data_IF_498796872364
#
_entry.id   IF_498796872364
#
_cell.length_a   1.000
_cell.length_b   1.000
_cell.length_c   1.000
_cell.angle_alpha   90.00
_cell.angle_beta   90.00
_cell.angle_gamma   90.00
#
_symmetry.space_group_name_H-M   'P 1'
#
loop_
_entity.id
_entity.type
_entity.pdbx_description
1 polymer ?
#
# COMPACT_ATOMS: atom_id res chain seq x y z
N UNK A 1 -24.87 11.14 6.71
CA UNK A 1 -24.91 11.81 7.48
C UNK A 1 -23.28 12.71 7.12
N UNK A 2 -23.25 13.88 7.61
CA UNK A 2 -22.43 15.02 7.25
C UNK A 2 -20.65 13.91 7.89
N UNK A 3 -19.67 13.97 7.33
CA UNK A 3 -18.37 13.52 7.72
C UNK A 3 -17.80 14.55 7.96
N UNK A 4 -17.03 14.12 9.72
CA UNK A 4 -16.30 14.99 10.26
C UNK A 4 -15.45 14.86 10.47
N UNK A 5 -14.57 13.58 10.29
CA UNK A 5 -13.26 12.91 9.89
C UNK A 5 -13.03 11.93 9.11
N UNK A 6 -11.81 12.29 8.33
CA UNK A 6 -11.17 11.90 6.87
C UNK A 6 -10.00 10.92 7.44
N UNK A 7 -9.61 9.58 6.77
CA UNK A 7 -8.64 8.81 6.61
C UNK A 7 -8.91 8.36 5.06
N UNK A 8 -7.25 8.64 5.28
CA UNK A 8 -7.36 8.52 3.52
C UNK A 8 -6.28 6.84 3.70
N UNK A 9 -5.99 6.26 2.29
CA UNK A 9 -5.72 4.79 2.22
C UNK A 9 -4.68 4.73 1.07
N UNK A 10 -3.57 4.61 1.19
CA UNK A 10 -2.67 4.16 0.04
C UNK A 10 -2.55 2.77 0.08
N UNK A 11 -3.56 1.96 -1.14
CA UNK A 11 -2.97 0.78 -1.16
C UNK A 11 -1.97 0.48 -2.42
N UNK A 12 -0.89 -0.51 -2.24
CA UNK A 12 -0.71 -1.15 -3.44
C UNK A 12 -1.52 -2.54 -4.56
N UNK A 13 -1.00 -2.07 -5.58
CA UNK A 13 -2.34 -2.61 -6.69
C UNK A 13 -2.44 -4.09 -6.66
N UNK A 14 -1.98 -4.81 -5.63
CA UNK A 14 -1.67 -6.12 -5.61
C UNK A 14 -3.66 -6.45 -4.68
N UNK A 15 -3.96 -7.38 -5.43
CA UNK A 15 -5.72 -7.35 -4.67
C UNK A 15 -5.54 -8.16 -3.12
N UNK A 16 -4.65 -8.87 -2.74
CA UNK A 16 -4.17 -9.09 -1.22
C UNK A 16 -4.08 -7.94 -0.38
N UNK A 17 -3.55 -6.96 -1.11
CA UNK A 17 -2.91 -5.83 -0.41
C UNK A 17 -4.26 -5.01 -0.37
N UNK A 18 -5.07 -4.63 -1.35
CA UNK A 18 -6.86 -3.92 -1.61
C UNK A 18 -7.67 -4.59 -0.76
N UNK A 19 -8.12 -5.50 -0.76
CA UNK A 19 -8.92 -6.50 0.00
C UNK A 19 -8.90 -6.10 1.20
N UNK A 20 -7.82 -5.99 2.04
CA UNK A 20 -7.68 -6.43 3.54
C UNK A 20 -7.80 -5.02 3.65
N UNK A 21 -7.45 -4.02 2.87
CA UNK A 21 -7.78 -2.88 3.11
C UNK A 21 -9.26 -1.98 3.16
N UNK A 22 -9.41 -2.20 2.11
CA UNK A 22 -11.35 -2.27 2.18
C UNK A 22 -12.34 -3.15 2.94
N UNK A 23 -12.04 -4.09 3.57
CA UNK A 23 -12.45 -4.72 4.44
C UNK A 23 -12.07 -3.79 5.82
N UNK A 24 -10.85 -3.17 6.34
CA UNK A 24 -10.80 -2.46 7.46
C UNK A 24 -11.35 -1.12 6.90
N UNK A 25 -11.58 -0.70 6.11
CA UNK A 25 -12.15 0.93 5.96
C UNK A 25 -13.80 0.46 6.03
N UNK A 26 -14.55 -0.41 5.37
CA UNK A 26 -15.67 -0.81 5.68
C UNK A 26 -16.04 -0.80 7.19
N UNK A 27 -15.00 -1.39 8.12
CA UNK A 27 -15.20 -1.63 9.97
C UNK A 27 -15.43 -0.31 10.41
N UNK A 28 -14.49 0.47 9.84
CA UNK A 28 -14.33 2.24 10.68
C UNK A 28 -15.34 2.72 10.24
N UNK A 29 -16.31 2.53 9.15
CA UNK A 29 -17.53 3.17 8.83
C UNK A 29 -18.56 2.80 9.39
N UNK A 30 -18.38 1.78 9.77
CA UNK A 30 -19.91 0.75 10.37
C UNK A 30 -19.57 1.64 11.84
N UNK A 31 -18.21 1.39 12.48
CA UNK A 31 -18.22 1.63 14.14
C UNK A 31 -18.22 3.16 14.19
N UNK A 32 -17.76 3.78 13.27
CA UNK A 32 -17.52 5.60 13.06
C UNK A 32 -18.36 6.35 12.16
N UNK A 33 -19.50 6.22 11.96
CA UNK A 33 -20.62 6.84 10.95
C UNK A 33 -20.16 8.51 10.75
N UNK A 34 -19.18 8.87 12.02
CA UNK A 34 -18.20 10.48 11.48
C UNK A 34 -17.76 10.71 10.96
N UNK A 35 -16.93 9.14 10.45
CA UNK A 35 -15.84 9.23 9.46
C UNK A 35 -16.00 8.75 8.12
N UNK A 36 -15.08 9.29 7.30
CA UNK A 36 -15.38 9.12 5.90
C UNK A 36 -13.71 8.66 5.74
N UNK A 37 -13.56 7.31 4.40
CA UNK A 37 -12.10 7.02 4.29
C UNK A 37 -12.78 7.06 2.57
N UNK A 38 -10.88 7.50 2.15
CA UNK A 38 -10.80 7.27 1.07
C UNK A 38 -10.18 6.70 0.78
N UNK A 39 -10.34 5.28 0.08
CA UNK A 39 -9.15 4.55 -0.81
C UNK A 39 -8.66 5.05 -2.06
N UNK A 40 -7.43 5.05 -2.07
CA UNK A 40 -6.62 5.37 -3.39
C UNK A 40 -6.44 4.21 -3.83
N UNK A 41 -6.27 3.86 -5.28
CA UNK A 41 -5.93 2.49 -5.78
C UNK A 41 -5.90 2.65 -7.26
N UNK A 42 -4.94 2.24 -7.55
CA UNK A 42 -4.31 1.96 -8.56
C UNK A 42 -4.90 0.96 -9.38
N UNK A 43 -4.90 0.96 -10.66
CA UNK A 43 -5.62 0.24 -11.97
C UNK A 43 -7.05 -0.55 -11.53
N UNK A 44 -7.44 -1.79 -12.39
CA UNK A 44 -8.58 -2.48 -12.44
C UNK A 44 -9.00 -2.70 -11.33
N UNK A 45 -8.35 -2.89 -10.15
CA UNK A 45 -8.48 -3.07 -8.73
C UNK A 45 -9.79 -2.02 -8.29
N UNK A 46 -9.96 -0.77 -8.54
CA UNK A 46 -10.85 -0.18 -7.90
C UNK A 46 -12.24 -0.49 -8.08
N UNK A 47 -12.66 -1.42 -9.12
CA UNK A 47 -13.67 -1.77 -9.42
C UNK A 47 -13.92 -2.87 -8.50
N UNK A 48 -13.17 -4.14 -8.86
CA UNK A 48 -12.96 -4.92 -7.29
C UNK A 48 -13.46 -4.75 -6.12
N UNK A 49 -12.83 -3.43 -5.70
CA UNK A 49 -12.61 -2.97 -4.26
C UNK A 49 -13.95 -2.08 -4.11
N UNK A 50 -14.81 -1.75 -5.01
CA UNK A 50 -16.25 -1.05 -5.01
C UNK A 50 -17.07 -2.58 -4.69
N UNK A 51 -16.98 -3.36 -5.27
CA UNK A 51 -17.62 -4.89 -5.17
C UNK A 51 -17.35 -5.43 -4.06
N UNK A 52 -16.54 -5.20 -3.47
CA UNK A 52 -15.61 -6.00 -2.04
C UNK A 52 -15.66 -4.79 -1.03
N UNK A 53 -16.73 -3.71 -1.20
CA UNK A 53 -17.87 -2.57 -0.58
C UNK A 53 -19.00 -2.97 -0.16
N UNK A 54 -19.02 -3.40 -1.52
CA UNK A 54 -20.86 -3.37 -1.49
C UNK A 54 -21.15 -5.12 -1.05
N UNK A 55 -20.08 -5.68 -0.70
CA UNK A 55 -20.42 -7.18 -0.19
C UNK A 55 -20.01 -7.12 0.90
N UNK A 56 -19.20 -5.96 1.53
CA UNK A 56 -19.10 -5.92 3.13
C UNK A 56 -19.98 -4.95 3.74
N UNK A 57 -20.46 -3.86 3.48
CA UNK A 57 -21.86 -3.32 3.94
C UNK A 57 -23.08 -3.17 3.39
N UNK A 58 -24.16 -3.81 4.08
CA UNK A 58 -25.17 -4.18 3.86
C UNK A 58 -26.01 -3.03 3.07
N UNK A 59 -26.90 -3.32 2.22
CA UNK A 59 -27.46 -2.48 1.21
C UNK A 59 -28.52 -1.49 1.90
N UNK A 60 -28.44 -0.40 1.84
CA UNK A 60 -29.18 0.34 2.60
C UNK A 60 -28.56 1.22 3.60
N UNK A 61 -27.27 0.51 4.11
CA UNK A 61 -26.78 1.11 4.89
C UNK A 61 -25.61 2.67 4.94
N UNK A 62 -25.98 3.64 5.88
CA UNK A 62 -25.60 4.88 5.62
C UNK A 62 -24.49 4.51 5.43
N UNK A 63 -23.38 3.89 5.74
CA UNK A 63 -22.03 3.30 6.04
C UNK A 63 -21.34 3.50 4.38
N UNK A 64 -22.38 3.57 4.00
CA UNK A 64 -21.77 3.35 2.34
C UNK A 64 -21.34 5.02 1.52
N UNK A 65 -21.71 5.52 1.84
CA UNK A 65 -22.12 6.65 1.71
C UNK A 65 -20.69 7.57 2.26
N UNK A 66 -19.87 6.71 3.52
CA UNK A 66 -18.63 7.18 3.96
C UNK A 66 -17.65 6.59 2.96
N UNK A 67 -17.62 5.24 2.31
CA UNK A 67 -16.61 5.11 1.63
C UNK A 67 -16.43 5.80 0.32
N UNK A 68 -15.18 6.31 -0.38
CA UNK A 68 -14.26 6.44 -1.65
C UNK A 68 -13.93 5.70 -2.09
N UNK A 69 -13.78 4.60 -3.14
CA UNK A 69 -12.81 4.31 -3.78
C UNK A 69 -12.68 5.25 -5.01
N UNK A 70 -11.29 5.36 -5.00
CA UNK A 70 -10.53 6.51 -6.02
C UNK A 70 -9.72 5.85 -6.84
N UNK A 71 -9.82 5.33 -7.80
CA UNK A 71 -8.76 5.03 -9.37
C UNK A 71 -7.91 6.36 -9.35
N UNK A 72 -6.43 6.25 -9.18
CA UNK A 72 -5.38 7.07 -9.28
C UNK A 72 -4.79 7.03 -10.66
N UNK A 73 -4.51 6.16 -11.32
CA UNK A 73 -3.70 5.56 -12.44
C UNK A 73 -4.43 4.45 -13.15
N UNK A 74 -4.80 4.21 -14.90
CA UNK A 74 -4.97 3.69 -15.51
C UNK A 74 -4.21 2.13 -15.60
N UNK A 75 -4.79 1.32 -15.99
CA UNK A 75 -3.96 0.19 -16.54
C UNK A 75 -4.42 -1.41 -15.63
N UNK A 76 -3.82 -2.60 -16.15
CA UNK A 76 -4.37 -3.68 -15.85
C UNK A 76 -3.54 -5.05 -15.06
N UNK A 77 -2.00 -4.73 -15.37
CA UNK A 77 -0.75 -4.84 -14.92
C UNK A 77 -0.29 -4.48 -13.70
N UNK A 78 -0.25 -5.59 -12.69
CA UNK A 78 0.26 -5.02 -11.44
C UNK A 78 1.83 -4.78 -11.08
N UNK A 79 2.27 -5.43 -11.68
CA UNK A 79 3.91 -5.12 -11.95
C UNK A 79 4.57 -3.80 -12.89
N UNK A 80 3.51 -3.87 -13.58
CA UNK A 80 3.88 -1.79 -14.12
C UNK A 80 3.17 -1.31 -13.60
N UNK A 81 2.10 -1.17 -12.83
CA UNK A 81 1.50 -0.57 -11.82
C UNK A 81 2.30 -0.10 -10.57
N UNK A 82 3.07 -0.86 -9.74
CA UNK A 82 3.65 -0.80 -8.74
C UNK A 82 4.56 0.47 -9.13
N UNK A 83 5.19 0.73 -9.82
CA UNK A 83 6.33 1.75 -10.47
C UNK A 83 5.63 3.69 -10.06
N UNK A 84 4.48 3.09 -10.99
CA UNK A 84 3.45 4.69 -10.97
C UNK A 84 2.46 4.55 -9.50
N UNK A 85 2.52 3.43 -8.69
CA UNK A 85 1.30 3.70 -7.43
C UNK A 85 1.51 5.06 -6.44
N UNK A 86 2.34 4.80 -5.96
CA UNK A 86 3.00 5.52 -5.07
C UNK A 86 2.91 7.60 -5.39
N UNK A 87 3.42 7.75 -6.50
CA UNK A 87 3.65 9.24 -7.14
C UNK A 87 1.66 9.49 -7.59
N UNK A 88 1.06 8.62 -8.07
CA UNK A 88 -0.05 9.06 -8.45
C UNK A 88 -0.92 8.89 -6.88
N UNK A 89 -0.95 8.16 -5.96
CA UNK A 89 -1.49 8.33 -4.73
C UNK A 89 -0.83 9.47 -4.04
N UNK A 90 0.35 9.86 -3.76
CA UNK A 90 0.33 11.61 -3.26
C UNK A 90 -0.08 12.36 -3.95
N UNK A 91 -0.26 12.65 -5.65
CA UNK A 91 -0.87 13.65 -5.79
C UNK A 91 -2.29 13.56 -5.98
N UNK A 92 -2.93 12.35 -5.79
CA UNK A 92 -4.53 12.34 -4.73
C UNK A 92 -4.47 12.87 -3.72
N UNK A 93 -3.64 12.42 -2.65
CA UNK A 93 -3.46 12.91 -1.55
C UNK A 93 -3.35 14.20 -1.18
N UNK A 94 -2.42 15.04 -2.14
CA UNK A 94 -2.30 16.63 -2.00
C UNK A 94 -3.49 17.12 -2.67
N UNK A 95 -4.41 16.63 -3.18
CA UNK A 95 -5.89 17.11 -3.50
C UNK A 95 -6.46 17.47 -2.33
N UNK A 96 -6.77 16.22 -1.32
CA UNK A 96 -7.22 15.35 -0.02
C UNK A 96 -7.09 16.60 0.47
N UNK A 97 -5.39 17.01 0.37
CA UNK A 97 -5.30 17.54 1.89
C UNK A 97 -5.32 19.41 1.60
N UNK A 98 -5.56 19.51 0.32
CA UNK A 98 -5.70 20.90 -0.06
C UNK A 98 -7.15 21.14 -0.27
N UNK A 99 -8.37 20.08 0.52
CA UNK A 99 -9.70 19.80 0.38
C UNK A 99 -10.80 20.39 -1.10
N UNK A 100 -9.57 20.29 -1.97
CA UNK A 100 -9.97 20.11 -3.25
C UNK A 100 -10.76 18.95 -3.46
N UNK A 101 -11.69 19.16 -4.74
CA UNK A 101 -12.74 18.21 -5.92
C UNK A 101 -11.47 17.02 -6.26
N UNK A 102 -11.88 16.08 -6.69
CA UNK A 102 -10.82 14.86 -6.62
C UNK A 102 -11.93 13.91 -7.88
N UNK A 103 -11.14 13.73 -9.02
CA UNK A 103 -12.01 12.47 -10.15
C UNK A 103 -11.46 11.50 -9.93
N UNK A 104 -11.80 10.47 -9.91
CA UNK A 104 -11.06 9.12 -10.33
C UNK A 104 -11.22 8.99 -12.01
N UNK A 105 -10.16 8.59 -11.83
CA UNK A 105 -9.22 7.89 -13.38
C UNK A 105 -9.85 6.99 -14.05
N UNK A 106 -10.52 6.27 -13.17
CA UNK A 106 -11.15 4.81 -13.71
C UNK A 106 -12.79 5.16 -14.23
N UNK A 107 -13.47 5.50 -13.24
CA UNK A 107 -14.91 5.59 -13.08
C UNK A 107 -15.00 7.26 -14.01
N UNK A 108 -14.26 8.29 -14.07
CA UNK A 108 -14.66 9.74 -14.24
C UNK A 108 -15.31 10.52 -13.12
N UNK A 109 -15.73 9.88 -12.32
CA UNK A 109 -16.33 10.16 -10.99
C UNK A 109 -15.85 11.47 -10.56
N UNK A 110 -16.40 12.64 -9.92
CA UNK A 110 -15.47 13.80 -9.09
C UNK A 110 -16.15 13.52 -8.18
N UNK A 111 -15.21 13.58 -7.02
CA UNK A 111 -15.45 13.84 -5.23
C UNK A 111 -15.29 15.02 -4.97
N UNK A 112 -16.71 15.34 -4.13
CA UNK A 112 -16.41 16.61 -3.29
C UNK A 112 -15.37 16.55 -2.34
N UNK A 113 -15.03 17.82 -1.87
CA UNK A 113 -14.29 17.37 -0.26
C UNK A 113 -14.46 17.25 0.50
N UNK A 114 -13.66 16.33 1.49
CA UNK A 114 -14.43 16.06 2.82
C UNK A 114 -13.56 17.20 3.54
N UNK A 115 -13.90 16.64 4.72
CA UNK A 115 -12.22 17.67 5.61
C UNK A 115 -11.36 16.94 5.40
N UNK A 116 -10.40 18.01 5.56
CA UNK A 116 -8.96 17.23 5.34
C UNK A 116 -8.44 16.08 5.99
N UNK A 117 -7.44 15.19 5.57
CA UNK A 117 -7.42 14.03 6.34
C UNK A 117 -6.41 13.98 7.65
N UNK A 118 -7.13 13.35 8.21
CA UNK A 118 -5.85 13.61 10.00
C UNK A 118 -5.16 12.50 10.16
N UNK A 119 -5.71 11.19 9.65
CA UNK A 119 -4.68 9.89 9.39
C UNK A 119 -4.69 9.51 7.90
N UNK A 120 -3.56 9.02 7.75
CA UNK A 120 -2.54 8.60 6.08
C UNK A 120 -2.12 7.20 6.74
N UNK A 121 -2.96 6.09 5.93
CA UNK A 121 -2.73 4.60 5.90
C UNK A 121 -2.34 4.10 5.03
N UNK A 122 -0.76 4.31 4.94
CA UNK A 122 -0.25 3.68 3.71
C UNK A 122 0.08 1.99 3.72
N UNK A 123 0.03 1.62 2.83
CA UNK A 123 0.82 0.29 2.28
C UNK A 123 2.34 0.00 2.74
N UNK A 124 2.91 -1.00 3.18
CA UNK A 124 4.41 -1.42 3.51
C UNK A 124 5.11 -0.80 2.35
N UNK A 125 4.71 -1.58 0.61
CA UNK A 125 5.35 -1.28 -0.36
C UNK A 125 5.11 0.37 -1.04
N UNK A 126 4.59 0.94 -0.54
CA UNK A 126 4.60 2.48 -0.94
C UNK A 126 5.81 3.26 -0.60
N UNK A 127 6.33 3.14 0.30
CA UNK A 127 7.16 3.67 1.24
C UNK A 127 6.95 5.34 0.98
N UNK A 128 5.84 5.97 1.19
CA UNK A 128 5.74 7.34 1.20
C UNK A 128 5.34 8.26 2.63
N UNK A 129 5.82 7.83 3.52
CA UNK A 129 5.94 8.51 4.74
C UNK A 129 6.02 9.80 4.96
N UNK A 130 7.46 9.74 4.30
CA UNK A 130 8.38 11.38 4.17
C UNK A 130 7.07 12.10 3.59
N UNK A 131 7.12 11.72 2.45
CA UNK A 131 6.25 12.62 1.02
C UNK A 131 4.59 12.96 1.66
N UNK A 132 4.47 12.12 2.13
CA UNK A 132 3.06 12.59 2.95
C UNK A 132 3.17 13.36 4.31
N UNK A 133 4.37 13.22 5.05
CA UNK A 133 4.62 14.69 6.01
C UNK A 133 5.13 16.19 5.46
N UNK A 134 5.57 15.70 3.99
CA UNK A 134 5.93 17.07 3.42
C UNK A 134 4.72 17.72 3.01
N UNK A 135 3.60 17.05 2.75
CA UNK A 135 2.08 18.02 2.20
C UNK A 135 1.63 18.22 3.62
N UNK A 136 1.87 17.20 4.46
CA UNK A 136 0.75 17.84 5.75
C UNK A 136 2.08 17.49 7.16
N UNK A 137 2.67 18.24 7.74
CA UNK A 137 3.20 18.13 8.61
C UNK A 137 2.73 17.26 10.15
N UNK A 138 1.44 17.41 10.26
CA UNK A 138 0.40 17.45 11.72
C UNK A 138 -0.08 15.38 10.99
N UNK A 139 -0.83 15.22 10.07
CA UNK A 139 -0.98 14.10 9.83
C UNK A 139 -0.40 13.10 10.45
N UNK A 140 -1.24 12.36 11.17
CA UNK A 140 -0.71 10.88 11.60
C UNK A 140 -0.23 9.95 9.91
N UNK A 141 0.51 9.03 10.21
CA UNK A 141 0.76 8.22 9.10
C UNK A 141 0.82 7.03 9.73
N UNK A 142 0.42 5.98 9.48
CA UNK A 142 0.16 4.47 9.79
C UNK A 142 0.79 3.56 8.31
N UNK A 143 1.51 2.69 8.85
CA UNK A 143 1.74 1.53 7.97
C UNK A 143 1.16 0.38 7.66
N UNK A 144 0.44 0.13 7.11
CA UNK A 144 0.33 -1.11 6.37
C UNK A 144 0.61 -2.60 6.02
N UNK A 145 0.47 -3.04 6.84
CA UNK A 145 1.35 -4.50 6.20
C UNK A 145 -0.13 -6.05 6.36
N UNK A 146 -0.45 -6.31 5.19
CA UNK A 146 -1.00 -7.38 5.21
C UNK A 146 -0.25 -8.63 5.01
N UNK A 147 1.02 -8.76 4.81
CA UNK A 147 1.62 -10.13 4.95
C UNK A 147 1.64 -9.88 6.52
N UNK A 148 1.92 -11.49 6.82
CA UNK A 148 2.22 -12.42 8.53
C UNK A 148 3.57 -11.39 8.88
N UNK A 149 3.54 -11.03 10.19
CA UNK A 149 4.58 -10.23 11.25
C UNK A 149 5.97 -10.94 10.44
N UNK A 150 6.51 -11.89 10.60
CA UNK A 150 7.51 -12.59 10.29
C UNK A 150 8.17 -12.54 8.49
N UNK A 151 6.82 -12.24 7.66
CA UNK A 151 7.29 -11.99 6.53
C UNK A 151 7.86 -10.95 6.33
N UNK A 152 6.79 -9.62 6.86
CA UNK A 152 6.98 -8.30 6.97
C UNK A 152 8.23 -8.07 7.37
N UNK A 153 8.68 -9.06 8.63
CA UNK A 153 10.07 -8.81 8.98
C UNK A 153 11.14 -8.90 8.56
N UNK A 154 11.34 -10.13 7.71
CA UNK A 154 12.04 -10.60 6.76
C UNK A 154 12.31 -9.54 5.52
N UNK A 155 11.03 -9.13 5.12
CA UNK A 155 11.53 -8.34 4.06
C UNK A 155 11.92 -6.64 4.49
N UNK A 156 11.37 -6.20 5.75
CA UNK A 156 11.71 -5.00 6.00
C UNK A 156 12.49 -4.23 7.06
N UNK A 157 13.14 -6.08 7.93
CA UNK A 157 13.73 -5.04 9.03
C UNK A 157 15.65 -5.20 8.59
N UNK A 158 15.96 -5.30 9.65
CA UNK A 158 17.93 -5.01 9.42
C UNK A 158 18.20 -6.33 9.42
N UNK A 159 19.44 -6.55 8.85
CA UNK A 159 20.00 -7.25 8.32
C UNK A 159 20.89 -8.54 9.47
N UNK A 160 21.11 -7.67 10.99
CA UNK A 160 21.91 -7.49 12.18
C UNK A 160 20.84 -8.28 12.63
N UNK A 161 19.26 -8.22 12.52
CA UNK A 161 18.15 -8.79 13.07
C UNK A 161 17.81 -9.92 12.29
N UNK A 162 18.39 -10.51 10.89
CA UNK A 162 17.92 -11.21 9.76
C UNK A 162 16.85 -10.85 9.08
N UNK A 163 16.95 -9.55 9.05
CA UNK A 163 15.91 -9.13 7.80
C UNK A 163 16.76 -8.47 6.94
N UNK A 164 16.25 -8.16 5.48
CA UNK A 164 17.01 -8.14 3.83
C UNK A 164 17.65 -6.39 4.16
N UNK A 165 17.21 -5.67 5.13
CA UNK A 165 17.98 -4.29 5.00
C UNK A 165 17.38 -3.64 4.19
N UNK A 166 18.50 -2.57 3.52
CA UNK A 166 17.89 -1.36 2.45
C UNK A 166 18.23 -1.95 1.40
N UNK A 167 17.54 -2.63 0.29
CA UNK A 167 17.94 -3.14 -0.71
C UNK A 167 17.82 -1.97 -1.92
N UNK A 168 16.94 -0.80 -1.80
CA UNK A 168 17.52 0.08 -2.68
C UNK A 168 18.84 0.74 -2.43
N UNK A 169 19.25 0.99 -1.26
CA UNK A 169 21.07 1.62 -1.23
C UNK A 169 21.73 0.76 -1.70
N UNK A 170 21.70 -0.74 -1.21
CA UNK A 170 22.59 -1.71 -1.52
C UNK A 170 22.61 -1.55 -3.41
N UNK A 171 21.57 -1.75 -4.27
CA UNK A 171 21.57 -2.31 -5.45
C UNK A 171 21.98 -0.75 -6.41
N UNK A 172 21.88 0.38 -5.81
CA UNK A 172 22.65 1.52 -6.47
C UNK A 172 24.07 0.94 -6.05
N UNK A 173 24.66 0.57 -4.61
CA UNK A 173 26.37 0.78 -4.55
C UNK A 173 26.61 -0.24 -5.32
N UNK A 174 25.75 -1.14 -5.49
CA UNK A 174 26.22 -2.37 -6.30
C UNK A 174 26.40 -2.16 -8.01
N UNK A 175 25.17 -1.65 -8.75
CA UNK A 175 25.31 -0.69 -10.10
C UNK A 175 26.08 -0.21 -10.50
N UNK A 176 26.53 0.75 -9.84
CA UNK A 176 27.74 1.53 -9.43
C UNK A 176 29.47 0.82 -9.80
N UNK A 177 29.30 -0.21 -8.87
CA UNK A 177 30.28 -1.06 -8.80
C UNK A 177 30.87 -2.07 -10.07
N UNK A 178 29.45 -2.47 -10.33
CA UNK A 178 29.19 -3.84 -11.52
C UNK A 178 28.90 -3.48 -12.73
N UNK A 179 28.71 -2.00 -13.35
CA UNK A 179 27.77 -1.98 -14.17
C UNK A 179 26.77 -2.92 -14.91
N UNK A 180 25.71 -3.01 -13.97
CA UNK A 180 24.12 -3.83 -14.16
C UNK A 180 22.97 -3.00 -13.93
N UNK A 181 22.32 -3.54 -13.83
CA UNK A 181 21.13 -2.47 -13.82
C UNK A 181 20.75 -2.57 -12.39
N UNK A 182 20.14 -1.80 -12.02
CA UNK A 182 19.87 -1.72 -10.59
C UNK A 182 18.55 -2.60 -10.51
N UNK A 183 17.58 -2.97 -11.30
CA UNK A 183 16.64 -3.53 -11.23
C UNK A 183 16.59 -5.26 -10.98
N UNK A 184 18.11 -5.62 -12.03
CA UNK A 184 18.55 -6.79 -11.48
C UNK A 184 18.90 -7.42 -10.50
N UNK A 185 20.03 -6.08 -9.81
CA UNK A 185 20.46 -6.50 -8.46
C UNK A 185 19.48 -6.50 -7.63
N UNK A 186 18.40 -5.58 -7.53
CA UNK A 186 17.26 -5.62 -6.68
C UNK A 186 16.48 -6.97 -6.90
N UNK A 187 16.15 -7.45 -8.12
CA UNK A 187 15.77 -8.88 -7.89
C UNK A 187 16.21 -9.85 -7.02
N UNK A 188 17.65 -10.12 -7.30
CA UNK A 188 18.58 -10.98 -6.67
C UNK A 188 18.51 -10.82 -5.44
N UNK A 189 18.32 -9.51 -4.77
CA UNK A 189 18.67 -9.27 -3.63
C UNK A 189 17.27 -9.59 -2.64
N UNK A 190 16.48 -9.08 -3.17
CA UNK A 190 14.94 -9.76 -2.66
C UNK A 190 14.70 -11.16 -2.65
N UNK A 191 15.51 -11.82 -3.51
CA UNK A 191 15.66 -13.16 -3.47
C UNK A 191 16.50 -14.11 -3.24
N UNK A 192 17.17 -13.52 -2.02
CA UNK A 192 18.54 -14.72 -1.99
C UNK A 192 18.20 -16.05 -1.82
N UNK A 193 18.66 -16.85 -2.48
CA UNK A 193 18.76 -18.10 -2.47
C UNK A 193 20.47 -19.04 -2.79
N UNK A 194 21.41 -18.33 -1.63
CA UNK A 194 22.68 -18.64 -1.15
C UNK A 194 22.52 -19.49 -0.34
N UNK A 195 21.95 -20.51 0.21
CA UNK A 195 21.54 -21.54 1.40
C UNK A 195 22.56 -20.68 2.86
N UNK A 196 21.94 -19.74 2.77
CA UNK A 196 22.47 -19.50 4.23
C UNK A 196 21.55 -19.03 5.18
N UNK A 197 22.11 -19.79 6.54
CA UNK A 197 21.18 -19.81 7.71
C UNK A 197 21.02 -18.47 8.23
N UNK A 198 19.67 -18.25 8.56
CA UNK A 198 19.36 -16.84 8.46
C UNK A 198 18.81 -16.97 10.34
N UNK A 199 18.69 -15.99 11.15
CA UNK A 199 18.61 -16.16 12.76
C UNK A 199 17.82 -14.93 12.65
N UNK A 200 16.26 -14.96 12.87
CA UNK A 200 15.65 -13.87 13.19
C UNK A 200 15.32 -14.02 15.25
N UNK A 201 15.68 -13.36 15.75
CA UNK A 201 15.18 -13.21 17.31
C UNK A 201 13.59 -13.72 17.32
N UNK A 202 13.86 -14.76 17.99
CA UNK A 202 11.96 -15.04 18.32
C UNK A 202 11.52 -16.57 17.24
N UNK A 203 12.24 -16.72 16.54
CA UNK A 203 11.64 -16.87 15.29
C UNK A 203 12.81 -18.73 15.18
N UNK A 204 12.35 -19.74 14.32
CA UNK A 204 13.19 -20.83 14.23
C UNK A 204 14.41 -20.18 13.41
N UNK A 205 15.83 -20.83 13.33
CA UNK A 205 16.71 -20.92 12.11
C UNK A 205 15.74 -21.54 10.89
N UNK A 206 16.44 -20.94 9.59
CA UNK A 206 15.67 -21.24 8.38
C UNK A 206 16.86 -20.87 7.34
N UNK A 207 16.83 -21.45 6.58
CA UNK A 207 17.82 -20.95 5.28
C UNK A 207 17.08 -19.97 4.65
N UNK A 208 18.22 -18.97 3.92
CA UNK A 208 17.37 -17.99 2.73
C UNK A 208 16.50 -18.50 1.91
N UNK A 209 16.66 -19.70 1.01
CA UNK A 209 15.72 -20.40 0.01
C UNK A 209 14.31 -20.85 0.44
N UNK A 210 14.28 -20.93 2.01
CA UNK A 210 13.07 -21.49 2.67
C UNK A 210 11.78 -20.43 2.56
N UNK A 211 12.27 -19.11 2.63
CA UNK A 211 11.31 -17.46 2.48
C UNK A 211 10.90 -17.51 1.51
N UNK A 212 11.36 -17.99 0.23
CA UNK A 212 10.59 -18.08 -0.86
C UNK A 212 10.00 -19.04 -1.44
N UNK A 213 8.80 -18.85 -2.29
CA UNK A 213 7.92 -20.19 -3.01
C UNK A 213 8.63 -21.21 -3.39
N UNK A 214 8.58 -22.16 -3.68
CA UNK A 214 8.88 -22.89 -4.20
C UNK A 214 8.26 -23.09 -5.96
N UNK A 215 7.85 -22.77 -6.02
CA UNK A 215 6.66 -22.08 -7.41
C UNK A 215 6.29 -20.72 -7.55
N UNK A 216 7.14 -20.03 -8.70
CA UNK A 216 7.01 -18.81 -8.73
C UNK A 216 5.16 -18.18 -8.94
N UNK A 217 4.45 -17.95 -7.82
CA UNK A 217 3.05 -17.09 -8.37
C UNK A 217 2.82 -16.33 -9.55
N UNK A 218 3.31 -16.19 -10.18
CA UNK A 218 3.64 -15.07 -11.29
C UNK A 218 4.53 -15.72 -12.22
N UNK A 219 3.73 -16.06 -13.44
CA UNK A 219 4.63 -16.38 -14.92
C UNK A 219 4.59 -15.99 -15.69
#
# INVERSE_FOLDING_TARGET
MTVKGHITVFSFPGWGHVRSLVVLACRIVQQRPDIGVTILIAGDAAKKAEEEVTRSIPVGDPANENIRVIGTLKGSDVMALRVGTAAASLKAYELLSAQQPITCVISGKIFQPWPKPKVVLTDIFLNVAHEVRSIDPAVTVLGWSPPNNSASFRISGPEHLGGLGDIGAKSIIEAEKTGRSIEEIETELCRPDTGKLVHTPGLPPMYDYEFLPQQACFR
#
